data_IF_160843255843
#
_entry.id   IF_160843255843
#
_cell.length_a   1.000
_cell.length_b   1.000
_cell.length_c   1.000
_cell.angle_alpha   90.00
_cell.angle_beta   90.00
_cell.angle_gamma   90.00
#
_symmetry.space_group_name_H-M   'P 1'
#
loop_
_entity.id
_entity.type
_entity.pdbx_description
1 polymer ?
#
# COMPACT_ATOMS: atom_id res chain seq x y z
N UNK A 1 11.10 -15.68 -10.85
CA UNK A 1 10.11 -14.57 -11.03
C UNK A 1 9.77 -14.16 -9.18
N UNK A 2 9.57 -12.93 -9.02
CA UNK A 2 9.21 -12.46 -7.67
C UNK A 2 7.69 -11.96 -7.58
N UNK A 3 7.59 -12.30 -6.54
CA UNK A 3 6.23 -11.92 -5.90
C UNK A 3 6.11 -11.08 -4.60
N UNK A 4 4.45 -10.35 -5.12
CA UNK A 4 4.70 -9.55 -3.63
C UNK A 4 4.07 -10.25 -3.14
N UNK A 5 4.37 -9.89 -1.71
CA UNK A 5 3.31 -10.90 -0.61
C UNK A 5 2.98 -9.90 0.26
N UNK A 6 1.82 -9.68 1.35
CA UNK A 6 1.51 -9.35 2.64
C UNK A 6 2.33 -10.19 3.43
N UNK A 7 1.84 -9.54 4.26
CA UNK A 7 2.92 -10.00 6.05
C UNK A 7 2.23 -8.62 7.06
N UNK A 8 1.87 -9.23 7.81
CA UNK A 8 1.56 -8.85 9.58
C UNK A 8 2.47 -8.89 9.98
N UNK A 9 3.64 -7.10 10.71
CA UNK A 9 4.36 -7.68 11.57
C UNK A 9 3.96 -6.46 12.64
N UNK A 10 4.74 -7.19 13.85
CA UNK A 10 4.19 -6.48 15.32
C UNK A 10 5.23 -5.20 15.41
N UNK A 11 5.46 -4.23 15.25
CA UNK A 11 6.74 -3.38 15.97
C UNK A 11 7.40 -4.06 17.53
N UNK A 12 8.50 -4.56 17.51
CA UNK A 12 8.93 -4.95 18.76
C UNK A 12 10.92 -4.30 18.53
N UNK A 13 11.57 -4.10 17.92
CA UNK A 13 12.82 -3.39 17.73
C UNK A 13 13.00 -2.18 18.60
N UNK A 14 13.58 -1.88 19.24
CA UNK A 14 13.41 -0.46 19.90
C UNK A 14 14.34 0.62 18.60
N UNK A 15 15.26 0.06 18.22
CA UNK A 15 15.67 0.95 16.95
C UNK A 15 14.38 1.79 16.34
N UNK A 16 13.48 0.89 16.07
CA UNK A 16 12.08 1.42 15.21
C UNK A 16 11.33 2.34 16.19
N UNK A 17 11.65 2.34 17.52
CA UNK A 17 10.47 2.80 18.55
C UNK A 17 10.62 4.99 18.10
N UNK A 18 9.58 5.69 18.07
CA UNK A 18 9.57 6.72 18.04
C UNK A 18 10.83 7.02 16.55
N UNK A 19 10.37 6.32 15.76
CA UNK A 19 11.14 6.78 14.41
C UNK A 19 9.72 6.43 12.89
N UNK A 20 10.53 7.51 12.20
CA UNK A 20 9.36 7.52 11.19
C UNK A 20 9.57 6.16 10.19
N UNK A 21 8.48 5.67 9.34
CA UNK A 21 8.17 5.28 8.24
C UNK A 21 9.04 5.15 7.10
N UNK A 22 9.76 6.66 7.07
CA UNK A 22 10.88 6.86 6.10
C UNK A 22 12.43 6.26 6.84
N UNK A 23 12.33 6.12 7.85
CA UNK A 23 13.55 5.86 8.99
C UNK A 23 13.45 4.81 8.62
N UNK A 24 12.93 3.81 9.08
CA UNK A 24 12.50 2.29 8.80
C UNK A 24 12.73 1.65 7.32
N UNK A 25 12.67 2.70 6.51
CA UNK A 25 12.89 1.99 5.00
C UNK A 25 14.43 2.32 4.95
N UNK A 26 14.36 3.38 4.80
CA UNK A 26 15.93 3.26 5.10
C UNK A 26 16.79 2.64 5.61
N UNK A 27 16.87 1.84 7.27
CA UNK A 27 17.73 1.40 7.82
C UNK A 27 17.34 -0.37 7.10
N UNK A 28 16.61 -0.48 6.95
CA UNK A 28 16.01 -1.71 6.19
C UNK A 28 16.59 -1.50 4.51
N UNK A 29 16.93 -1.08 3.85
CA UNK A 29 17.34 -0.91 2.69
C UNK A 29 16.75 -1.50 1.93
N UNK A 30 15.60 -2.50 1.73
CA UNK A 30 14.41 -2.45 0.73
C UNK A 30 13.40 -2.39 0.78
N UNK A 31 12.58 -2.27 -0.51
CA UNK A 31 12.08 -1.63 -0.54
C UNK A 31 10.39 -2.65 -0.17
N UNK A 32 9.80 -1.52 0.69
CA UNK A 32 8.14 -2.41 1.42
C UNK A 32 7.03 -1.03 1.53
N UNK A 33 6.01 -1.50 1.36
CA UNK A 33 4.93 -0.59 1.63
C UNK A 33 4.20 -1.11 2.52
N UNK A 34 3.51 -0.02 3.68
CA UNK A 34 2.90 0.08 4.96
C UNK A 34 1.93 -0.06 4.19
N UNK A 35 0.55 -0.86 3.97
CA UNK A 35 -0.35 -1.16 3.23
C UNK A 35 -1.68 -0.54 4.64
N UNK A 36 -1.45 -0.30 5.72
CA UNK A 36 -2.13 0.12 6.76
C UNK A 36 -1.52 -0.56 8.12
N UNK A 37 -1.95 0.23 9.27
CA UNK A 37 -1.01 -0.18 10.74
C UNK A 37 -2.07 0.45 11.31
N UNK A 38 -2.48 -0.64 12.60
CA UNK A 38 -3.28 -0.54 13.40
C UNK A 38 -2.12 -0.52 15.21
N UNK A 39 -3.35 -0.07 15.87
CA UNK A 39 -2.65 1.12 17.29
C UNK A 39 -4.10 1.17 18.12
N UNK A 40 -4.34 0.90 18.99
CA UNK A 40 -4.75 1.00 20.12
C UNK A 40 -6.35 0.72 20.16
N UNK A 41 -6.50 -0.36 18.84
CA UNK A 41 -8.15 -0.48 17.87
C UNK A 41 -8.39 0.37 16.92
N UNK A 42 -7.39 1.02 16.48
CA UNK A 42 -7.99 1.86 15.26
C UNK A 42 -6.73 1.60 14.60
N UNK A 43 -7.51 2.03 13.42
CA UNK A 43 -6.65 1.41 11.64
C UNK A 43 -6.09 3.19 10.94
N UNK A 44 -5.57 3.11 10.23
CA UNK A 44 -5.17 4.06 9.27
C UNK A 44 -3.81 3.98 8.58
N UNK A 45 -4.03 4.70 7.44
CA UNK A 45 -2.48 4.32 6.15
C UNK A 45 -1.58 5.43 6.61
N UNK A 46 -0.21 4.78 7.43
CA UNK A 46 0.87 5.91 7.66
C UNK A 46 0.88 6.20 6.47
N UNK A 47 1.80 7.86 6.45
CA UNK A 47 2.62 8.46 5.78
C UNK A 47 3.96 8.20 6.19
N UNK A 48 4.83 8.71 5.25
CA UNK A 48 6.49 8.66 5.13
C UNK A 48 6.98 9.15 6.63
N UNK A 49 6.45 10.15 7.06
CA UNK A 49 6.85 11.14 8.47
C UNK A 49 5.78 10.44 9.28
N UNK A 50 5.03 9.36 9.29
CA UNK A 50 4.31 8.93 10.15
C UNK A 50 5.09 8.26 11.38
N UNK A 51 5.20 8.56 12.45
CA UNK A 51 5.81 7.73 13.90
C UNK A 51 5.26 6.36 13.98
N UNK A 52 6.19 5.31 14.10
CA UNK A 52 6.18 4.39 14.79
C UNK A 52 6.64 3.93 15.95
N UNK A 53 5.60 3.12 16.82
CA UNK A 53 5.53 3.46 17.99
C UNK A 53 5.54 1.34 18.43
N UNK A 54 5.53 1.18 19.92
CA UNK A 54 6.08 -0.07 20.02
C UNK A 54 4.92 -0.61 19.90
N UNK A 55 4.87 -1.73 19.73
CA UNK A 55 3.32 -2.90 18.90
C UNK A 55 2.59 -2.66 18.76
N UNK A 56 2.82 -1.54 17.46
CA UNK A 56 1.93 -1.29 15.88
C UNK A 56 1.90 -2.16 15.35
N UNK A 57 1.07 -2.90 14.87
CA UNK A 57 0.83 -3.78 13.74
C UNK A 57 0.89 -3.36 12.65
N UNK A 58 1.82 -3.47 11.50
CA UNK A 58 1.36 -3.26 10.41
C UNK A 58 1.21 -4.01 9.81
N UNK A 59 0.70 -3.81 8.18
CA UNK A 59 0.27 -4.45 7.18
C UNK A 59 0.86 -4.27 6.10
N UNK A 60 2.33 -5.29 5.61
CA UNK A 60 3.52 -4.47 4.78
C UNK A 60 3.08 -5.49 3.32
N UNK A 61 3.13 -4.95 2.80
CA UNK A 61 3.16 -5.36 0.97
C UNK A 61 4.85 -5.64 0.87
N UNK A 62 5.40 -6.23 -0.10
CA UNK A 62 6.72 -6.20 -0.16
C UNK A 62 7.11 -7.99 -1.19
N UNK A 63 8.53 -7.28 -1.85
CA UNK A 63 8.77 -8.85 -3.05
C UNK A 63 9.01 -9.81 -1.83
N UNK A 64 8.71 -11.41 -2.04
CA UNK A 64 8.91 -12.44 -1.29
C UNK A 64 10.33 -12.63 -0.69
N UNK A 65 11.13 -12.14 -1.43
CA UNK A 65 12.69 -12.58 -0.87
C UNK A 65 12.95 -11.27 0.08
N UNK A 66 12.30 -10.30 0.20
CA UNK A 66 12.84 -9.22 1.17
C UNK A 66 11.78 -9.69 2.32
N UNK A 67 11.03 -9.91 2.69
CA UNK A 67 9.98 -10.29 3.71
C UNK A 67 10.76 -10.45 4.81
N UNK A 68 11.48 -11.78 5.19
CA UNK A 68 11.81 -12.36 6.40
C UNK A 68 13.62 -10.47 6.80
N UNK A 69 13.90 -9.85 5.84
CA UNK A 69 14.39 -8.93 6.00
C UNK A 69 13.98 -8.04 7.09
N UNK A 70 12.79 -7.67 6.63
CA UNK A 70 12.09 -6.64 6.15
C UNK A 70 11.35 -6.72 8.30
N UNK A 71 10.46 -8.18 8.22
CA UNK A 71 10.18 -8.84 9.62
C UNK A 71 11.02 -8.82 10.34
N UNK A 72 12.67 -9.34 10.71
CA UNK A 72 13.52 -9.17 11.56
C UNK A 72 14.15 -8.17 11.94
N UNK A 73 13.75 -6.84 11.10
CA UNK A 73 14.42 -5.51 11.06
C UNK A 73 13.32 -5.09 12.68
N UNK A 74 11.99 -5.29 11.75
CA UNK A 74 10.84 -4.58 12.48
C UNK A 74 10.70 -5.19 14.01
N UNK A 75 9.90 -6.36 13.92
CA UNK A 75 9.90 -6.84 15.24
C UNK A 75 9.44 -8.57 14.81
N UNK A 76 8.32 -8.98 14.81
CA UNK A 76 8.29 -10.14 14.72
C UNK A 76 6.62 -10.53 13.77
N UNK A 77 6.76 -11.94 13.04
CA UNK A 77 5.67 -11.86 12.32
C UNK A 77 4.39 -11.85 13.69
N UNK A 78 3.08 -11.53 13.40
CA UNK A 78 1.93 -11.70 13.88
C UNK A 78 0.76 -12.30 12.75
N UNK A 79 0.06 -12.69 13.52
CA UNK A 79 -1.22 -12.93 13.12
C UNK A 79 -2.70 -12.05 13.29
N UNK A 80 -2.96 -10.99 12.12
CA UNK A 80 -4.11 -10.39 12.09
C UNK A 80 -4.96 -10.34 10.78
N UNK A 81 -6.50 -9.98 11.88
CA UNK A 81 -7.68 -10.17 10.43
C UNK A 81 -7.93 -8.58 10.26
N UNK A 82 -7.52 -8.26 8.84
CA UNK A 82 -7.10 -6.97 8.40
C UNK A 82 -8.92 -6.87 8.13
N UNK A 83 -9.45 -7.67 8.00
CA UNK A 83 -10.98 -7.45 7.35
C UNK A 83 -11.66 -6.60 8.01
N UNK A 84 -11.15 -6.67 9.72
CA UNK A 84 -12.17 -5.93 10.58
C UNK A 84 -11.76 -4.19 10.04
N UNK A 85 -10.57 -3.81 9.74
CA UNK A 85 -10.78 -2.38 9.18
C UNK A 85 -11.29 -2.10 7.96
N UNK A 86 -11.77 -2.97 6.91
CA UNK A 86 -12.43 -2.43 6.40
C UNK A 86 -13.83 -1.75 6.34
N UNK A 87 -13.88 -1.50 7.44
CA UNK A 87 -15.44 -0.56 7.87
C UNK A 87 -14.97 0.98 7.75
N UNK A 88 -13.14 1.12 7.77
CA UNK A 88 -12.85 2.29 7.37
C UNK A 88 -12.13 2.85 6.54
N UNK A 89 -11.33 1.57 5.89
CA UNK A 89 -10.53 1.60 5.00
C UNK A 89 -10.57 0.23 4.06
N UNK A 90 -10.81 0.45 3.04
CA UNK A 90 -11.13 -0.45 1.86
C UNK A 90 -10.35 -0.57 1.10
N UNK A 91 -10.10 -1.92 0.63
CA UNK A 91 -9.45 -2.37 -1.08
C UNK A 91 -9.83 -2.13 -2.35
N UNK A 92 -9.27 -1.58 -3.55
CA UNK A 92 -10.39 -1.90 -4.83
C UNK A 92 -9.09 -1.84 -5.89
N UNK A 93 -9.45 -1.98 -6.45
CA UNK A 93 -8.59 -2.84 -7.61
C UNK A 93 -8.72 -1.56 -8.52
N UNK A 94 -8.26 -0.63 -9.23
CA UNK A 94 -8.57 0.19 -10.18
C UNK A 94 -7.90 0.22 -11.58
N UNK A 95 -8.46 0.48 -12.80
CA UNK A 95 -7.32 -0.01 -13.82
C UNK A 95 -7.40 1.30 -14.57
N UNK A 96 -6.15 1.41 -14.95
CA UNK A 96 -5.70 2.92 -15.46
C UNK A 96 -6.20 2.97 -17.07
N UNK A 97 -7.43 3.57 -17.12
CA UNK A 97 -7.64 4.15 -18.43
C UNK A 97 -7.51 5.40 -18.85
N UNK A 98 -6.94 6.18 -18.05
CA UNK A 98 -7.02 7.81 -18.44
C UNK A 98 -5.52 7.70 -19.06
N UNK A 99 -5.17 8.54 -20.75
CA UNK A 99 -4.25 8.70 -21.16
C UNK A 99 -3.10 9.58 -20.07
N UNK A 100 -3.87 10.19 -19.27
CA UNK A 100 -2.59 11.31 -18.50
C UNK A 100 -1.89 10.92 -18.00
N UNK A 101 -2.68 9.70 -17.37
CA UNK A 101 -1.97 9.07 -16.00
C UNK A 101 -0.49 8.07 -16.87
N UNK A 102 -0.56 7.16 -18.01
CA UNK A 102 0.14 7.16 -18.32
C UNK A 102 2.13 7.60 -18.43
N UNK A 103 2.68 7.52 -18.11
CA UNK A 103 3.98 7.67 -17.82
C UNK A 103 4.48 8.25 -16.80
N UNK A 104 3.30 8.39 -15.88
CA UNK A 104 3.56 9.30 -14.23
C UNK A 104 3.77 8.24 -13.71
N UNK A 105 4.86 8.63 -12.36
CA UNK A 105 5.38 7.75 -11.62
C UNK A 105 4.22 7.85 -10.11
N UNK A 106 4.12 6.71 -9.63
CA UNK A 106 2.48 6.55 -8.50
C UNK A 106 2.91 7.79 -7.43
N UNK A 107 4.78 8.02 -6.82
CA UNK A 107 4.96 9.65 -6.20
C UNK A 107 4.20 10.56 -6.82
N UNK A 108 4.71 11.00 -7.89
CA UNK A 108 4.29 12.22 -8.78
C UNK A 108 2.96 12.45 -8.32
N UNK A 109 2.13 11.80 -8.59
CA UNK A 109 0.67 11.63 -8.58
C UNK A 109 0.00 12.37 -6.77
N UNK A 110 1.45 11.97 -5.79
CA UNK A 110 0.82 12.52 -4.72
C UNK A 110 -0.42 12.14 -3.54
N UNK A 111 -0.84 10.84 -4.30
CA UNK A 111 -2.18 10.18 -3.31
C UNK A 111 -2.60 10.00 -2.11
N UNK A 112 -1.28 9.86 -1.46
CA UNK A 112 -1.20 10.27 0.12
C UNK A 112 -1.24 11.02 0.37
N UNK A 113 -0.78 11.75 0.11
CA UNK A 113 -0.59 13.85 0.59
C UNK A 113 -2.14 14.36 0.21
N UNK A 114 -2.73 14.04 -0.72
CA UNK A 114 -3.94 14.54 -1.30
C UNK A 114 -5.00 13.79 -0.68
N UNK A 115 -5.10 12.68 -1.07
CA UNK A 115 -6.69 11.65 -0.87
C UNK A 115 -6.37 11.05 0.33
N UNK A 116 -5.06 10.98 1.10
CA UNK A 116 -5.26 9.75 2.13
C UNK A 116 -5.16 8.24 1.66
N UNK A 117 -4.71 7.97 0.55
CA UNK A 117 -4.88 6.99 -0.39
C UNK A 117 -3.56 6.03 -0.58
N UNK A 118 -3.26 5.14 -0.04
CA UNK A 118 -2.08 4.29 -0.96
C UNK A 118 -2.22 3.48 -1.57
N UNK A 119 -1.48 3.24 -2.79
CA UNK A 119 -1.19 2.27 -3.55
C UNK A 119 -0.15 0.82 -3.29
N UNK A 120 -0.64 -0.15 -3.08
CA UNK A 120 0.16 -1.24 -2.56
C UNK A 120 0.75 -1.72 -3.72
N UNK A 121 0.29 -1.99 -4.66
CA UNK A 121 0.56 -2.69 -5.64
C UNK A 121 -0.27 -2.75 -7.48
N UNK A 122 0.82 -3.21 -8.18
CA UNK A 122 0.18 -2.85 -9.72
C UNK A 122 0.26 -4.23 -10.37
N UNK A 123 0.04 -4.70 -11.14
CA UNK A 123 -0.60 -6.06 -11.59
C UNK A 123 -0.40 -5.26 -13.30
N UNK A 124 0.82 -5.45 -14.22
CA UNK A 124 0.84 -5.48 -15.29
C UNK A 124 1.23 -6.75 -16.15
N UNK A 125 0.04 -7.01 -16.76
CA UNK A 125 0.10 -7.92 -18.00
C UNK A 125 0.38 -9.39 -16.92
N UNK A 126 -0.35 -9.78 -15.97
CA UNK A 126 -0.20 -10.77 -15.29
C UNK A 126 0.84 -10.63 -14.05
N UNK A 127 2.14 -9.27 -14.06
CA UNK A 127 3.10 -9.57 -13.40
C UNK A 127 2.70 -8.93 -11.96
N UNK A 128 2.72 -8.82 -11.26
CA UNK A 128 2.29 -8.02 -9.56
C UNK A 128 3.82 -7.36 -9.27
N UNK A 129 4.04 -5.90 -9.46
CA UNK A 129 4.69 -5.31 -8.97
C UNK A 129 4.44 -4.50 -7.65
N UNK A 130 5.58 -4.17 -6.85
CA UNK A 130 5.29 -3.54 -5.87
C UNK A 130 5.02 -1.80 -5.93
N UNK A 131 4.23 -1.54 -5.15
CA UNK A 131 3.68 0.07 -5.95
C UNK A 131 4.32 1.28 -5.15
N UNK A 132 6.20 1.01 -5.21
CA UNK A 132 6.62 1.84 -4.91
C UNK A 132 6.27 3.29 -5.36
N UNK A 133 6.97 4.39 -5.13
CA UNK A 133 6.91 5.87 -5.40
C UNK A 133 7.46 6.18 -6.82
N UNK A 134 8.70 5.43 -7.13
CA UNK A 134 9.37 6.13 -8.60
C UNK A 134 8.88 4.76 -9.54
N UNK A 135 7.91 4.15 -9.48
CA UNK A 135 7.21 3.05 -10.14
C UNK A 135 6.49 3.80 -11.18
N UNK A 136 6.68 3.68 -12.33
CA UNK A 136 5.89 4.53 -13.66
C UNK A 136 4.86 3.57 -14.24
N UNK A 137 3.45 4.57 -14.28
CA UNK A 137 2.72 4.01 -14.19
C UNK A 137 1.92 3.78 -16.10
N UNK A 138 1.36 2.93 -16.17
CA UNK A 138 0.90 2.14 -17.64
C UNK A 138 -0.77 2.74 -17.93
N UNK A 139 -1.11 3.25 -18.85
CA UNK A 139 -2.66 2.72 -19.04
C UNK A 139 -2.83 1.12 -19.32
N UNK A 140 -3.79 0.81 -18.69
CA UNK A 140 -4.17 -1.06 -18.69
C UNK A 140 -3.30 -1.91 -17.57
N UNK A 141 -2.32 -0.69 -16.31
CA UNK A 141 -2.16 -1.50 -15.33
C UNK A 141 -3.35 -1.57 -14.64
N UNK A 142 -3.61 -2.58 -13.43
CA UNK A 142 -4.26 -2.66 -12.42
C UNK A 142 -3.82 -2.50 -10.89
N UNK A 143 -4.16 -1.38 -10.48
CA UNK A 143 -3.85 -0.73 -9.00
C UNK A 143 -4.19 -1.55 -8.15
N UNK A 144 -3.54 -1.80 -7.23
CA UNK A 144 -4.61 -2.02 -5.88
C UNK A 144 -4.35 -0.80 -4.62
N UNK A 145 -5.17 -0.48 -4.71
CA UNK A 145 -5.93 1.19 -3.47
C UNK A 145 -6.09 1.06 -2.36
N UNK A 146 -5.62 1.55 -1.48
CA UNK A 146 -6.48 1.25 0.17
C UNK A 146 -6.57 3.05 0.61
N UNK A 147 -7.46 2.83 0.85
CA UNK A 147 -8.13 3.86 1.76
C UNK A 147 -9.90 4.14 2.31
N UNK A 148 -10.17 5.51 2.54
CA UNK A 148 -11.37 5.11 2.84
C UNK A 148 -11.99 5.64 2.12
N UNK A 149 -13.36 5.01 1.54
CA UNK A 149 -14.09 4.95 0.55
C UNK A 149 -14.61 6.00 -0.46
N UNK A 150 -14.57 7.35 0.24
CA UNK A 150 -15.09 8.44 -0.58
C UNK A 150 -13.82 8.77 -1.42
N UNK A 151 -12.62 8.77 -0.86
CA UNK A 151 -11.41 9.29 -1.12
C UNK A 151 -11.02 8.03 -2.33
N UNK A 152 -11.44 6.87 -2.26
CA UNK A 152 -11.12 5.96 -3.54
C UNK A 152 -12.07 6.11 -4.47
N UNK A 153 -13.07 6.98 -4.12
CA UNK A 153 -13.96 7.51 -5.42
C UNK A 153 -13.05 8.47 -6.23
N UNK A 154 -12.85 9.50 -5.74
CA UNK A 154 -12.32 10.22 -6.23
C UNK A 154 -11.01 9.82 -7.07
N UNK A 155 -10.42 8.66 -6.42
CA UNK A 155 -9.30 8.71 -6.86
C UNK A 155 -9.27 7.85 -8.32
N UNK A 156 -10.19 6.93 -8.20
CA UNK A 156 -10.82 6.10 -9.23
C UNK A 156 -11.44 7.26 -10.56
N UNK A 157 -12.19 8.37 -10.33
CA UNK A 157 -12.26 9.23 -11.52
C UNK A 157 -10.56 9.89 -11.91
N UNK A 158 -9.96 9.66 -10.96
CA UNK A 158 -8.23 10.27 -11.60
C UNK A 158 -7.96 9.45 -12.32
N UNK A 159 -7.98 8.18 -11.87
CA UNK A 159 -7.24 7.13 -12.48
C UNK A 159 -7.77 6.06 -13.78
N UNK A 160 -9.07 6.33 -13.79
CA UNK A 160 -10.01 5.50 -14.49
C UNK A 160 -11.07 4.50 -13.63
N UNK A 161 -11.32 3.07 -14.04
CA UNK A 161 -12.43 2.71 -13.91
C UNK A 161 -11.60 1.57 -12.49
N UNK A 162 -13.15 1.29 -11.84
CA UNK A 162 -12.47 -0.34 -10.79
C UNK A 162 -12.79 -1.45 -11.80
N UNK A 163 -12.32 -2.35 -11.32
CA UNK A 163 -12.08 -3.72 -12.28
C UNK A 163 -13.68 -4.51 -12.37
N UNK A 164 -14.46 -4.22 -11.10
CA UNK A 164 -16.33 -4.18 -11.12
C UNK A 164 -16.86 -3.73 -12.07
N UNK A 165 -16.32 -2.58 -12.32
CA UNK A 165 -17.37 -1.46 -13.07
C UNK A 165 -17.27 -1.93 -14.72
N UNK A 166 -16.10 -2.24 -14.61
CA UNK A 166 -15.55 -2.91 -16.10
C UNK A 166 -16.39 -3.83 -16.52
N UNK A 167 -16.35 -4.86 -15.71
CA UNK A 167 -17.16 -6.28 -15.67
C UNK A 167 -18.44 -6.44 -15.79
N UNK A 168 -19.12 -4.99 -15.70
CA UNK A 168 -20.42 -5.11 -15.57
C UNK A 168 -20.81 -5.07 -16.86
N UNK A 169 -22.16 -5.48 -17.24
CA UNK A 169 -22.46 -5.69 -18.62
C UNK A 169 -23.30 -3.81 -18.97
N UNK A 170 -23.10 -3.96 -19.99
CA UNK A 170 -23.34 -2.52 -20.17
C UNK A 170 -25.41 -2.74 -20.37
N UNK A 171 -25.67 -1.63 -19.91
CA UNK A 171 -26.86 -0.98 -19.90
C UNK A 171 -27.85 -0.98 -20.89
#
# INVERSE_FOLDING_TARGET
EEQVEKISVQVKNEKVFNHTVTDVKRAVGRPFIVSRLMRNGEFFIPQGDSMLYKDDILLIVASSRDIERITSYIGEKVEMDWKISEEKLVSRRIVITHGKINGKTIGSLKLRTIYGVNITRVNRSGVDLLGTPDLVLQVGDRVMVVGELEAIEKVEKLLGNTLQKLNEPPI
#
